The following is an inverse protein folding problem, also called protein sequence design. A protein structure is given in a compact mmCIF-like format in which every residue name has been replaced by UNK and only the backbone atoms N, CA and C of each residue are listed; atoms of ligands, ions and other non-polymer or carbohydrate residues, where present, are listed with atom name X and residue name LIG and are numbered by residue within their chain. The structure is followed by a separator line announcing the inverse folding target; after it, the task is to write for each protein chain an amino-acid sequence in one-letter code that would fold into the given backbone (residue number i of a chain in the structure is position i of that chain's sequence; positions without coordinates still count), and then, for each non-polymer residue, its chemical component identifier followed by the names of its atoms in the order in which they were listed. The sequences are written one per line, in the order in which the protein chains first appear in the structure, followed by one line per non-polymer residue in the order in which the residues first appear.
data_IF_987273091395
#
_entry.id   IF_987273091395
#
_cell.length_a   1.000
_cell.length_b   1.000
_cell.length_c   1.000
_cell.angle_alpha   90.00
_cell.angle_beta   90.00
_cell.angle_gamma   90.00
#
_symmetry.space_group_name_H-M   'P 1'
#
loop_
_entity.id
_entity.type
_entity.pdbx_description
1 polymer ?
#
# COMPACT_ATOMS: atom_id res chain seq x y z
N UNK A 1 -15.24 24.82 12.74
CA UNK A 1 -14.50 24.33 13.55
C UNK A 1 -14.86 22.64 13.35
N UNK A 2 -13.72 21.78 13.49
CA UNK A 2 -14.07 19.96 13.41
C UNK A 2 -13.57 20.08 14.95
N UNK A 3 -14.43 19.28 15.21
CA UNK A 3 -13.91 18.87 17.37
C UNK A 3 -12.96 17.73 16.83
N UNK A 4 -11.72 17.84 17.62
CA UNK A 4 -10.96 16.39 17.81
C UNK A 4 -11.81 15.23 18.05
N UNK A 5 -12.14 14.50 17.90
CA UNK A 5 -13.15 13.15 18.21
C UNK A 5 -12.02 12.35 18.20
N UNK A 6 -11.44 11.96 19.52
CA UNK A 6 -10.54 10.95 20.24
C UNK A 6 -11.22 9.89 20.02
N UNK A 7 -11.74 8.95 19.07
CA UNK A 7 -11.98 7.32 19.29
C UNK A 7 -10.75 6.67 19.52
N UNK A 8 -11.50 5.73 20.51
CA UNK A 8 -10.43 4.93 21.50
C UNK A 8 -10.05 3.69 20.16
N UNK A 9 -9.07 3.20 19.63
CA UNK A 9 -8.69 2.70 18.86
C UNK A 9 -8.06 1.40 19.79
N UNK A 10 -8.84 0.62 19.58
CA UNK A 10 -8.71 -0.64 20.50
C UNK A 10 -7.45 -1.63 19.82
N UNK A 11 -6.80 -0.81 18.90
CA UNK A 11 -5.51 -2.10 18.57
C UNK A 11 -4.80 -0.81 17.61
N UNK A 12 -3.24 -1.13 17.72
CA UNK A 12 -2.25 0.17 17.12
C UNK A 12 -2.10 -0.06 15.92
N UNK A 13 -3.08 -0.86 14.49
CA UNK A 13 -3.72 -0.66 13.60
C UNK A 13 -4.93 -0.24 13.21
N UNK A 14 -4.96 0.00 12.24
CA UNK A 14 -6.10 0.22 11.49
C UNK A 14 -6.69 -0.70 11.06
N UNK A 15 -7.57 -1.89 10.78
CA UNK A 15 -7.84 -3.01 10.03
C UNK A 15 -8.36 -2.44 8.61
N UNK A 16 -8.93 -0.77 8.66
CA UNK A 16 -8.94 -0.38 7.06
C UNK A 16 -7.12 -0.49 6.19
N UNK A 17 -6.04 0.20 6.79
CA UNK A 17 -4.88 -0.44 6.64
C UNK A 17 -4.38 -1.19 6.24
N UNK A 18 -4.45 -2.05 7.33
CA UNK A 18 -3.97 -3.59 6.85
C UNK A 18 -4.97 -4.21 5.72
N UNK A 19 -6.28 -4.08 5.39
CA UNK A 19 -6.70 -4.17 3.90
C UNK A 19 -6.36 -3.99 2.55
N UNK A 20 -6.00 -2.28 2.69
CA UNK A 20 -5.40 -1.73 1.98
C UNK A 20 -3.86 -2.14 1.24
N UNK A 21 -3.01 -2.48 2.00
CA UNK A 21 -1.64 -3.26 1.82
C UNK A 21 -2.01 -4.36 1.04
N UNK A 22 -2.65 -5.71 1.26
CA UNK A 22 -2.89 -6.62 -0.03
C UNK A 22 -3.26 -5.95 -0.79
N UNK A 23 -4.40 -5.03 -1.27
CA UNK A 23 -4.91 -4.75 -2.64
C UNK A 23 -3.67 -4.10 -3.27
N UNK A 24 -2.83 -3.16 -2.77
CA UNK A 24 -1.71 -2.41 -3.15
C UNK A 24 -0.51 -3.37 -3.54
N UNK A 25 0.02 -4.45 -2.54
CA UNK A 25 0.75 -5.32 -3.48
C UNK A 25 0.29 -6.21 -4.69
N UNK A 26 -1.23 -6.80 -4.77
CA UNK A 26 -1.71 -7.45 -5.72
C UNK A 26 -1.18 -6.67 -6.73
N UNK A 27 -2.28 -5.41 -6.62
CA UNK A 27 -2.15 -4.24 -8.07
C UNK A 27 -0.38 -3.98 -8.63
N UNK A 28 0.32 -4.01 -7.39
CA UNK A 28 2.20 -3.78 -7.99
C UNK A 28 2.52 -4.77 -8.57
N UNK A 29 2.11 -6.31 -8.16
CA UNK A 29 2.85 -7.41 -8.63
C UNK A 29 1.98 -7.34 -10.35
N UNK A 30 0.16 -7.33 -10.53
CA UNK A 30 0.30 -7.33 -11.78
C UNK A 30 0.57 -6.15 -12.66
N UNK A 31 0.86 -4.59 -12.46
CA UNK A 31 1.69 -4.30 -12.44
C UNK A 31 3.04 -4.38 -13.20
N UNK A 32 3.86 -5.03 -12.44
CA UNK A 32 5.29 -5.29 -12.64
C UNK A 32 5.19 -6.46 -13.70
N UNK A 33 4.28 -7.48 -13.84
CA UNK A 33 4.07 -8.39 -14.73
C UNK A 33 3.97 -7.91 -15.94
N UNK A 34 2.79 -7.02 -16.42
CA UNK A 34 2.23 -6.47 -17.72
C UNK A 34 3.31 -5.95 -18.14
N UNK A 35 4.03 -5.00 -17.31
CA UNK A 35 5.06 -3.92 -17.61
C UNK A 35 6.04 -4.85 -18.65
N UNK A 36 6.50 -5.88 -17.52
CA UNK A 36 7.86 -6.49 -17.91
C UNK A 36 7.56 -7.84 -19.36
N UNK A 37 5.98 -8.16 -19.47
CA UNK A 37 5.99 -8.68 -20.60
C UNK A 37 5.60 -7.89 -21.48
N UNK A 38 4.79 -6.67 -21.73
CA UNK A 38 6.05 -6.07 -22.95
C UNK A 38 6.99 -5.27 -22.96
N UNK A 39 7.43 -5.51 -21.59
CA UNK A 39 9.43 -5.46 -22.36
C UNK A 39 9.14 -7.00 -23.36
N UNK A 40 9.30 -7.35 -22.68
CA UNK A 40 9.85 -8.83 -23.38
C UNK A 40 9.16 -9.07 -25.00
N UNK A 41 8.41 -8.73 -25.00
CA UNK A 41 8.03 -8.65 -26.54
C UNK A 41 9.24 -7.54 -27.64
N UNK A 42 9.51 -6.53 -26.55
CA UNK A 42 10.45 -5.81 -27.55
C UNK A 42 12.07 -6.58 -27.87
N UNK A 43 11.67 -7.07 -26.72
CA UNK A 43 13.37 -7.67 -26.25
C UNK A 43 13.60 -9.12 -25.99
N UNK A 44 13.00 -9.82 -26.72
CA UNK A 44 12.73 -11.15 -26.48
C UNK A 44 13.80 -12.49 -25.88
N UNK A 45 14.83 -12.22 -26.61
CA UNK A 45 16.17 -12.66 -26.19
C UNK A 45 17.13 -12.71 -24.60
N UNK A 46 16.65 -11.63 -23.86
CA UNK A 46 16.29 -11.53 -22.35
C UNK A 46 16.36 -12.53 -21.44
N UNK A 47 16.77 -12.87 -20.30
CA UNK A 47 16.21 -13.80 -19.70
C UNK A 47 14.82 -13.29 -18.78
N UNK A 48 15.01 -12.09 -18.78
CA UNK A 48 13.24 -11.37 -18.43
C UNK A 48 11.98 -11.96 -19.38
N UNK A 49 12.09 -11.85 -20.60
CA UNK A 49 11.39 -12.74 -21.45
C UNK A 49 11.23 -14.06 -21.04
N UNK A 50 12.15 -14.92 -20.69
CA UNK A 50 11.82 -16.34 -20.71
C UNK A 50 10.81 -16.50 -19.37
N UNK A 51 10.58 -15.24 -18.10
CA UNK A 51 10.12 -15.69 -17.08
C UNK A 51 8.51 -15.21 -17.71
N UNK A 52 8.56 -14.01 -17.95
CA UNK A 52 7.58 -13.04 -18.41
C UNK A 52 6.91 -13.49 -19.93
N UNK A 53 7.24 -13.99 -20.56
CA UNK A 53 6.89 -14.13 -22.60
C UNK A 53 5.42 -15.22 -21.58
N UNK A 54 5.04 -16.13 -20.90
CA UNK A 54 3.85 -16.47 -20.76
C UNK A 54 3.05 -16.34 -20.58
N UNK A 55 2.87 -14.67 -20.12
CA UNK A 55 1.69 -13.73 -20.03
C UNK A 55 1.53 -13.26 -21.10
N UNK A 56 2.35 -13.01 -22.25
CA UNK A 56 1.73 -12.57 -23.99
C UNK A 56 1.21 -13.90 -24.62
N UNK A 57 1.26 -15.19 -24.09
CA UNK A 57 0.76 -16.25 -24.53
C UNK A 57 -0.55 -16.21 -23.99
N UNK A 58 -1.06 -15.79 -23.51
CA UNK A 58 -2.67 -15.65 -22.58
C UNK A 58 -3.03 -14.53 -23.24
N UNK A 59 -2.66 -13.40 -23.38
CA UNK A 59 -3.17 -12.41 -24.04
C UNK A 59 -2.74 -11.67 -24.87
N UNK A 60 -3.09 -10.97 -26.26
CA UNK A 60 -2.71 -10.02 -27.23
C UNK A 60 -1.98 -9.08 -26.51
N UNK A 61 -1.26 -8.14 -27.42
CA UNK A 61 -0.55 -7.04 -27.36
C UNK A 61 -1.28 -6.45 -26.58
N UNK A 62 -2.38 -6.00 -27.47
CA UNK A 62 -3.24 -4.39 -26.97
C UNK A 62 -4.18 -4.75 -25.70
N UNK A 63 -4.29 -6.05 -25.37
CA UNK A 63 -4.70 -6.53 -24.17
C UNK A 63 -3.74 -6.01 -22.97
N UNK A 64 -2.61 -6.70 -23.29
CA UNK A 64 -1.26 -6.31 -22.38
C UNK A 64 -1.25 -4.82 -21.55
N UNK A 65 -1.41 -4.21 -22.72
CA UNK A 65 -1.22 -2.26 -22.99
C UNK A 65 -2.38 -1.81 -21.78
N UNK A 66 -3.74 -2.36 -22.87
CA UNK A 66 -4.86 -1.91 -21.70
C UNK A 66 -4.49 -2.20 -20.21
N UNK A 67 -4.64 -3.78 -20.05
CA UNK A 67 -4.86 -3.95 -18.51
C UNK A 67 -3.65 -3.13 -17.73
N UNK A 68 -2.57 -2.75 -18.27
CA UNK A 68 -1.17 -2.19 -17.73
C UNK A 68 -1.70 -1.23 -17.43
N UNK A 69 -2.86 -0.22 -18.40
CA UNK A 69 -3.39 1.33 -18.53
C UNK A 69 -4.12 1.30 -17.50
N UNK A 70 -4.98 0.33 -17.30
CA UNK A 70 -6.28 0.37 -16.16
C UNK A 70 -5.61 0.20 -14.73
N UNK A 71 -4.42 -0.64 -14.44
CA UNK A 71 -4.51 -0.70 -13.40
C UNK A 71 -3.44 0.48 -12.94
N UNK A 72 -2.84 0.88 -14.08
CA UNK A 72 -2.27 2.36 -13.57
C UNK A 72 -3.14 3.40 -13.43
N UNK A 73 -4.25 3.18 -14.08
CA UNK A 73 -4.95 4.39 -12.92
C UNK A 73 -5.83 3.99 -12.24
N UNK A 74 -5.70 2.67 -12.13
CA UNK A 74 -6.24 2.29 -10.40
C UNK A 74 -5.09 2.42 -9.31
N UNK A 75 -3.86 2.68 -9.71
CA UNK A 75 -2.59 3.23 -8.50
C UNK A 75 -3.29 4.48 -8.45
N UNK A 76 -2.60 5.26 -9.69
CA UNK A 76 -3.74 7.07 -9.66
C UNK A 76 -4.42 7.59 -8.28
N UNK A 77 -5.89 6.75 -8.76
CA UNK A 77 -6.82 6.94 -7.89
C UNK A 77 -6.34 6.55 -6.42
N UNK A 78 -5.85 5.36 -6.36
CA UNK A 78 -5.70 4.74 -4.51
C UNK A 78 -4.57 6.13 -4.08
N UNK A 79 -3.63 6.29 -4.94
CA UNK A 79 -2.44 6.95 -4.29
C UNK A 79 -2.80 8.60 -4.01
N UNK A 80 -3.99 8.82 -4.88
CA UNK A 80 -4.81 10.33 -3.94
C UNK A 80 -5.56 9.88 -2.89
N UNK A 81 -6.44 9.20 -3.10
CA UNK A 81 -7.47 8.57 -1.66
C UNK A 81 -6.00 8.34 -0.64
N UNK A 82 -5.19 7.63 -0.82
CA UNK A 82 -4.24 6.99 0.51
C UNK A 82 -3.82 8.27 1.23
N UNK A 83 -3.21 9.12 -0.20
CA UNK A 83 -2.57 10.42 0.44
C UNK A 83 -3.63 11.49 1.79
N UNK A 84 -5.00 11.09 1.00
CA UNK A 84 -5.83 11.82 1.69
C UNK A 84 -6.18 11.36 2.81
N UNK A 85 -6.33 10.29 3.15
CA UNK A 85 -6.88 9.47 4.09
C UNK A 85 -5.75 9.61 5.14
N UNK A 86 -4.50 9.30 4.81
CA UNK A 86 -3.21 9.91 5.98
C UNK A 86 -3.14 11.01 6.18
N UNK A 87 -3.66 12.29 5.59
CA UNK A 87 -3.18 12.96 5.96
C UNK A 87 -4.34 13.59 7.11
N UNK A 88 -5.48 13.22 6.52
CA UNK A 88 -6.99 13.17 7.38
C UNK A 88 -6.76 12.86 8.96
N UNK A 89 -6.27 11.12 8.89
CA UNK A 89 -5.96 10.99 9.85
C UNK A 89 -5.19 11.46 11.00
N UNK A 90 -3.54 11.77 9.93
CA UNK A 90 -2.82 12.73 10.99
C UNK A 90 -2.86 13.95 11.77
N UNK A 91 -4.02 15.00 11.03
CA UNK A 91 -4.81 15.88 11.15
C UNK A 91 -5.92 15.96 12.47
N UNK A 92 -7.22 14.62 12.28
CA UNK A 92 -7.96 14.60 13.14
C UNK A 92 -7.69 13.32 14.45
N UNK A 93 -6.70 12.58 14.64
CA UNK A 93 -6.58 11.86 15.75
C UNK A 93 -4.88 12.41 16.28
N UNK A 94 -4.19 12.84 16.13
CA UNK A 94 -3.28 13.24 16.72
C UNK A 94 -2.35 12.18 16.74
N UNK A 95 -2.43 11.27 15.93
CA UNK A 95 -1.96 9.73 16.49
C UNK A 95 -0.70 9.45 15.50
N UNK A 96 -0.38 10.64 14.81
CA UNK A 96 1.03 10.96 14.65
C UNK A 96 0.95 9.39 13.28
N UNK A 97 0.71 8.76 12.54
CA UNK A 97 1.15 7.80 11.69
C UNK A 97 1.99 8.34 10.46
N UNK A 98 1.47 9.58 9.94
CA UNK A 98 2.24 10.18 8.88
C UNK A 98 3.53 11.17 9.35
N UNK A 99 3.39 11.28 10.73
CA UNK A 99 4.77 11.65 11.27
C UNK A 99 5.56 10.58 11.77
N UNK A 100 5.18 9.42 12.08
CA UNK A 100 5.77 8.20 12.48
C UNK A 100 6.34 7.76 11.31
N UNK A 101 5.72 7.80 10.21
CA UNK A 101 7.05 7.22 8.66
C UNK A 101 7.73 8.14 7.89
N UNK A 102 7.49 9.91 8.73
CA UNK A 102 8.55 10.78 8.58
C UNK A 102 9.82 10.73 9.38
N UNK A 103 9.45 10.71 10.92
CA UNK A 103 10.17 11.44 12.07
C UNK A 103 10.40 9.94 12.93
N UNK A 104 9.98 8.33 12.40
CA UNK A 104 10.09 7.74 13.06
C UNK A 104 9.31 7.09 14.76
N UNK A 105 9.21 8.40 15.07
CA UNK A 105 8.54 8.37 16.40
C UNK A 105 7.57 8.50 16.48
N UNK A 106 6.37 7.60 16.70
CA UNK A 106 5.17 7.85 17.28
C UNK A 106 4.72 8.33 18.47
N UNK A 107 3.33 9.60 18.94
CA UNK A 107 3.74 9.29 20.65
C UNK A 107 2.32 8.82 21.00
N UNK A 108 2.18 8.55 22.13
CA UNK A 108 0.79 7.94 22.34
C UNK A 108 0.14 8.70 23.41
N UNK A 109 -0.77 9.34 23.50
CA UNK A 109 -1.38 9.76 24.81
C UNK A 109 -2.20 9.19 26.13
N UNK A 110 -2.17 7.77 25.83
CA UNK A 110 -2.49 6.66 26.47
C UNK A 110 -2.10 5.25 25.87
N UNK A 111 -1.55 4.83 26.78
CA UNK A 111 -0.69 3.15 26.32
C UNK A 111 -1.49 2.43 26.21
N UNK A 112 -1.50 1.95 24.68
CA UNK A 112 -2.88 1.12 23.66
C UNK A 112 -2.57 -0.63 24.52
N UNK A 113 -3.53 -1.05 24.32
CA UNK A 113 -3.67 -2.79 24.82
C UNK A 113 -2.68 -3.93 24.55
N UNK A 114 -2.20 -3.15 23.20
CA UNK A 114 -1.05 -4.59 22.69
C UNK A 114 0.69 -3.21 22.65
N UNK A 115 0.89 -2.52 23.66
CA UNK A 115 2.53 -2.08 23.93
C UNK A 115 3.29 -3.16 24.54
N UNK A 116 2.57 -4.31 25.28
CA UNK A 116 3.19 -5.81 25.23
C UNK A 116 3.95 -6.62 24.43
N UNK A 117 2.71 -6.12 23.55
CA UNK A 117 4.03 -6.88 21.90
C UNK A 117 4.89 -6.19 21.65
N UNK A 118 5.88 -4.76 21.42
CA UNK A 118 6.27 -3.99 20.99
C UNK A 118 7.64 -4.72 22.64
N UNK A 119 7.47 -4.06 23.67
CA UNK A 119 8.40 -4.31 25.16
C UNK A 119 9.25 -5.56 25.07
N UNK A 120 7.85 -6.82 24.99
CA UNK A 120 8.11 -8.01 25.81
C UNK A 120 7.58 -8.24 26.96
N UNK A 121 7.54 -9.06 27.83
CA UNK A 121 6.37 -9.42 28.90
C UNK A 121 7.40 -8.94 30.30
N UNK A 122 8.24 -7.64 30.14
CA UNK A 122 8.33 -7.18 31.17
C UNK A 122 9.21 -5.82 30.84
N UNK A 123 7.77 -4.56 31.88
CA UNK A 123 8.14 -3.93 32.56
C UNK A 123 6.92 -3.21 33.81
N UNK A 124 7.82 -3.11 34.31
CA UNK A 124 7.31 -3.02 36.05
C UNK A 124 7.06 -1.74 36.39
#
# INVERSE_FOLDING_TARGET
MMLPQQREHRFLRNSLARTSYVGVYVMMFLEISTGLAMYAQVYPDTWVAQIFNPVNLLFTEYQVHMIHHYIAWGFLLFTIIHVYLAFREDVMEESGEVSSMVSGMKFYPTDPEDIEDLYGPNKK
#
